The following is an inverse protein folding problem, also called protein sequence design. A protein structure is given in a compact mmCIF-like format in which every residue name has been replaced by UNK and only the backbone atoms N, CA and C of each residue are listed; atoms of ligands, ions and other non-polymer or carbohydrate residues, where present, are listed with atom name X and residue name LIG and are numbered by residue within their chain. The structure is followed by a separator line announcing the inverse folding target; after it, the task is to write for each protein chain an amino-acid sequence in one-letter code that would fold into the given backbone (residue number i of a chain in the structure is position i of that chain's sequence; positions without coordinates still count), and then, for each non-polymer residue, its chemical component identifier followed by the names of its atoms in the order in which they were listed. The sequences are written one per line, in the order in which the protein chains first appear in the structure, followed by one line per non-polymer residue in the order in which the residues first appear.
data_IF_247935207359
#
_entry.id   IF_247935207359
#
_cell.length_a   1.000
_cell.length_b   1.000
_cell.length_c   1.000
_cell.angle_alpha   90.00
_cell.angle_beta   90.00
_cell.angle_gamma   90.00
#
_symmetry.space_group_name_H-M   'P 1'
#
loop_
_entity.id
_entity.type
_entity.pdbx_description
1 polymer ?
#
# COMPACT_ATOMS: atom_id res chain seq x y z
N UNK A 1 36.84 0.58 -6.21
CA UNK A 1 35.56 0.69 -6.06
C UNK A 1 35.23 1.72 -6.54
N UNK A 2 33.43 1.40 -7.61
CA UNK A 2 33.08 1.97 -8.06
C UNK A 2 32.08 2.76 -7.20
N UNK A 3 31.45 3.93 -7.06
CA UNK A 3 30.09 3.99 -6.61
C UNK A 3 29.01 3.82 -7.52
N UNK A 4 28.25 2.80 -6.40
CA UNK A 4 26.97 2.36 -6.80
C UNK A 4 26.32 3.12 -7.49
N UNK A 5 25.47 3.61 -8.43
CA UNK A 5 24.84 5.02 -9.15
C UNK A 5 23.42 4.96 -8.46
N UNK A 6 22.54 5.62 -8.64
CA UNK A 6 21.23 5.26 -7.92
C UNK A 6 20.35 4.33 -8.69
N UNK A 7 19.55 3.67 -8.96
CA UNK A 7 19.04 2.94 -8.80
C UNK A 7 17.18 3.41 -9.65
N UNK A 8 17.45 4.54 -9.64
CA UNK A 8 16.22 5.17 -10.12
C UNK A 8 16.61 5.10 -11.52
N UNK A 9 15.38 4.68 -12.38
CA UNK A 9 14.85 4.09 -13.88
C UNK A 9 14.72 5.99 -14.18
N UNK A 10 15.22 6.11 -15.70
CA UNK A 10 14.96 7.17 -15.77
C UNK A 10 13.36 7.25 -16.50
N UNK A 11 12.14 8.53 -15.74
CA UNK A 11 10.86 8.64 -15.27
C UNK A 11 10.01 8.27 -17.03
N UNK A 12 11.11 8.76 -18.11
CA UNK A 12 10.67 8.53 -19.78
C UNK A 12 10.75 7.09 -20.29
N UNK A 13 11.46 6.52 -19.67
CA UNK A 13 11.46 4.88 -19.71
C UNK A 13 10.58 3.71 -19.33
N UNK A 14 10.14 4.60 -17.83
CA UNK A 14 8.95 4.00 -17.52
C UNK A 14 7.61 4.34 -18.12
N UNK A 15 7.60 5.28 -18.27
CA UNK A 15 6.07 5.94 -18.96
C UNK A 15 6.71 4.97 -20.66
N UNK A 16 7.22 4.64 -21.30
CA UNK A 16 7.52 4.15 -22.85
C UNK A 16 7.82 2.54 -22.48
N UNK A 17 7.23 2.12 -21.41
CA UNK A 17 7.09 0.91 -20.68
C UNK A 17 6.47 0.02 -21.70
N UNK A 18 6.75 -1.22 -22.30
CA UNK A 18 6.38 -2.13 -23.39
C UNK A 18 4.81 -2.73 -22.02
N UNK A 19 3.90 -2.86 -23.17
CA UNK A 19 2.45 -2.61 -21.82
C UNK A 19 1.39 -3.42 -22.72
N UNK A 20 0.80 -4.69 -22.00
CA UNK A 20 -0.25 -5.25 -22.44
C UNK A 20 -1.34 -5.07 -23.42
N UNK A 21 -2.10 -5.58 -24.07
CA UNK A 21 -2.94 -5.07 -24.67
C UNK A 21 -4.17 -4.44 -23.80
N UNK A 22 -4.43 -5.13 -22.57
CA UNK A 22 -5.47 -4.90 -21.56
C UNK A 22 -5.19 -3.82 -20.86
N UNK A 23 -3.92 -3.32 -20.99
CA UNK A 23 -3.69 -2.01 -20.07
C UNK A 23 -3.44 -0.94 -21.13
N UNK A 24 -4.62 0.17 -20.80
CA UNK A 24 -4.66 1.66 -21.52
C UNK A 24 -3.08 2.33 -21.56
N UNK A 25 -2.31 2.79 -22.20
CA UNK A 25 -1.54 3.95 -22.36
C UNK A 25 -1.49 4.96 -21.10
N UNK A 26 -2.91 5.53 -21.36
CA UNK A 26 -2.97 6.93 -20.65
C UNK A 26 -3.49 6.44 -19.36
N UNK A 27 -4.15 5.33 -18.53
CA UNK A 27 -4.01 5.06 -17.36
C UNK A 27 -2.80 4.88 -16.61
N UNK A 28 -1.72 3.99 -17.45
CA UNK A 28 -0.08 3.74 -17.25
C UNK A 28 0.07 5.11 -17.30
N UNK A 29 0.20 6.05 -18.03
CA UNK A 29 0.94 7.77 -17.96
C UNK A 29 0.44 8.05 -16.58
N UNK A 30 -0.98 8.18 -15.97
CA UNK A 30 -1.54 8.88 -15.04
C UNK A 30 -0.76 8.15 -13.66
N UNK A 31 -0.85 6.72 -13.53
CA UNK A 31 -0.12 6.21 -12.42
C UNK A 31 1.65 6.62 -12.58
N UNK A 32 1.88 6.61 -13.68
CA UNK A 32 3.65 6.80 -13.40
C UNK A 32 3.91 8.64 -13.07
N UNK A 33 3.30 9.60 -13.72
CA UNK A 33 2.93 10.76 -12.76
C UNK A 33 2.41 11.04 -11.38
N UNK A 34 1.92 10.08 -10.83
CA UNK A 34 1.72 9.95 -9.62
C UNK A 34 2.81 9.44 -8.99
N UNK A 35 3.46 8.72 -9.43
CA UNK A 35 4.60 7.38 -8.80
C UNK A 35 5.82 8.93 -8.59
N UNK A 36 6.06 9.42 -9.79
CA UNK A 36 7.00 10.61 -10.15
C UNK A 36 6.80 11.55 -8.83
N UNK A 37 5.46 11.83 -8.69
CA UNK A 37 5.00 13.03 -7.80
C UNK A 37 5.21 12.43 -6.38
N UNK A 38 5.24 11.34 -6.05
CA UNK A 38 5.27 10.61 -4.50
C UNK A 38 7.49 10.85 -4.54
N UNK A 39 7.92 10.00 -5.04
CA UNK A 39 9.02 9.83 -5.20
C UNK A 39 9.36 11.04 -4.58
N UNK A 40 9.11 12.36 -5.30
CA UNK A 40 9.52 13.96 -5.07
C UNK A 40 9.16 14.07 -4.02
N UNK A 41 7.76 13.67 -3.36
CA UNK A 41 7.68 14.25 -1.55
C UNK A 41 7.92 13.27 -1.09
N UNK A 42 7.75 12.30 -0.69
CA UNK A 42 8.12 11.13 0.41
C UNK A 42 9.22 10.27 -0.03
N UNK A 43 10.24 10.60 -0.60
CA UNK A 43 11.48 9.63 -0.92
C UNK A 43 10.86 8.36 -1.29
N UNK A 44 9.97 7.71 -2.08
CA UNK A 44 9.51 6.50 -2.42
C UNK A 44 9.88 6.34 -4.03
N UNK A 45 11.14 5.67 -4.32
CA UNK A 45 11.72 5.42 -5.26
C UNK A 45 10.68 5.29 -6.44
N UNK A 46 10.85 5.52 -7.82
CA UNK A 46 10.15 4.90 -8.93
C UNK A 46 11.01 4.71 -9.99
N UNK A 47 10.91 3.56 -9.87
CA UNK A 47 12.28 2.22 -10.76
C UNK A 47 11.41 1.32 -11.32
N UNK A 48 12.48 0.34 -11.98
CA UNK A 48 11.71 -0.47 -13.30
C UNK A 48 11.50 -1.58 -12.80
N UNK A 49 11.88 -1.61 -11.35
CA UNK A 49 11.57 -3.50 -10.97
C UNK A 49 10.17 -2.96 -10.12
N UNK A 50 9.81 -1.54 -9.53
CA UNK A 50 8.61 -1.35 -9.11
C UNK A 50 7.32 -0.93 -10.30
N UNK A 51 7.58 -1.02 -11.33
CA UNK A 51 6.99 -0.98 -12.50
C UNK A 51 6.80 -2.40 -12.54
N UNK A 52 7.68 -3.21 -13.09
CA UNK A 52 7.51 -4.45 -13.41
C UNK A 52 6.43 -5.14 -12.36
N UNK A 53 6.63 -5.00 -11.11
CA UNK A 53 5.78 -5.33 -9.65
C UNK A 53 4.31 -4.97 -10.13
N UNK A 54 4.30 -3.87 -10.42
CA UNK A 54 2.81 -2.87 -10.99
C UNK A 54 2.18 -3.44 -11.83
N UNK A 55 2.85 -3.80 -12.88
CA UNK A 55 2.12 -4.57 -14.35
C UNK A 55 2.08 -5.82 -13.78
N UNK A 56 2.82 -6.71 -13.01
CA UNK A 56 2.18 -7.93 -12.52
C UNK A 56 0.89 -7.84 -11.37
N UNK A 57 0.29 -7.02 -10.88
CA UNK A 57 -0.40 -6.59 -9.56
C UNK A 57 -1.73 -6.64 -10.87
N UNK A 58 -1.72 -5.29 -11.84
CA UNK A 58 -2.24 -5.01 -12.68
C UNK A 58 -2.86 -6.30 -13.51
N UNK A 59 -2.10 -7.68 -13.76
CA UNK A 59 -2.48 -8.21 -14.61
C UNK A 59 -3.50 -9.57 -14.26
N UNK A 60 -2.73 -9.57 -12.78
CA UNK A 60 -3.79 -10.69 -11.58
C UNK A 60 -5.37 -9.82 -11.54
N UNK A 61 -4.78 -8.34 -11.49
CA UNK A 61 -6.79 -7.50 -11.36
C UNK A 61 -7.21 -8.14 -12.44
N UNK A 62 -6.65 -8.01 -13.98
CA UNK A 62 -6.98 -8.22 -15.16
C UNK A 62 -7.80 -9.89 -14.84
N UNK A 63 -7.02 -10.51 -14.57
CA UNK A 63 -7.20 -12.22 -14.70
C UNK A 63 -8.28 -12.59 -13.57
N UNK A 64 -8.71 -11.71 -12.69
CA UNK A 64 -9.75 -11.78 -11.78
C UNK A 64 -10.91 -11.32 -12.11
N UNK A 65 -10.75 -10.69 -13.14
CA UNK A 65 -12.09 -9.42 -14.12
C UNK A 65 -12.43 -8.74 -13.52
N UNK A 66 -11.28 -7.39 -12.84
CA UNK A 66 -11.68 -6.29 -11.93
C UNK A 66 -11.12 -5.33 -13.47
N UNK A 67 -11.59 -4.26 -12.99
CA UNK A 67 -11.29 -3.25 -13.69
C UNK A 67 -10.23 -2.92 -13.18
N UNK A 68 -8.85 -2.66 -14.14
CA UNK A 68 -7.56 -1.84 -13.80
C UNK A 68 -7.45 -0.70 -14.06
N UNK A 69 -8.26 -0.15 -14.74
CA UNK A 69 -8.69 1.35 -14.82
C UNK A 69 -8.64 2.01 -13.35
N UNK A 70 -9.83 1.44 -13.40
CA UNK A 70 -10.34 1.90 -11.82
C UNK A 70 -9.61 1.82 -10.69
N UNK A 71 -8.96 0.47 -11.06
CA UNK A 71 -8.17 0.42 -9.50
C UNK A 71 -6.61 1.65 -9.68
N UNK A 72 -6.36 1.72 -10.52
CA UNK A 72 -5.17 3.12 -10.49
C UNK A 72 -6.22 4.08 -10.47
N UNK A 73 -6.99 4.53 -10.97
CA UNK A 73 -7.66 5.97 -10.74
C UNK A 73 -7.93 5.97 -9.37
N UNK A 74 -8.33 4.82 -8.38
CA UNK A 74 -8.60 5.04 -6.81
C UNK A 74 -7.02 4.89 -6.50
N UNK A 75 -6.37 4.71 -6.62
CA UNK A 75 -4.73 4.44 -5.95
C UNK A 75 -4.36 5.93 -6.18
N UNK A 76 -4.42 6.41 -7.39
CA UNK A 76 -4.42 7.81 -7.60
C UNK A 76 -4.81 9.16 -6.79
N UNK A 77 -5.98 8.75 -6.67
CA UNK A 77 -7.48 9.44 -5.81
C UNK A 77 -6.71 9.58 -4.53
N UNK A 78 -6.66 8.26 -3.91
CA UNK A 78 -6.44 8.12 -2.16
C UNK A 78 -4.76 8.73 -2.50
N UNK A 79 -4.01 8.68 -3.11
CA UNK A 79 -2.62 9.18 -3.63
C UNK A 79 -1.71 7.48 -2.61
N UNK A 80 -2.38 6.01 -3.17
CA UNK A 80 -1.18 5.35 -2.62
C UNK A 80 -0.11 4.92 -3.78
N UNK A 81 0.86 4.68 -3.28
CA UNK A 81 2.15 4.35 -4.49
C UNK A 81 2.20 2.64 -4.21
N UNK A 82 0.62 1.93 -3.89
CA UNK A 82 0.60 0.83 -4.66
C UNK A 82 -1.05 0.50 -5.60
N UNK A 83 -1.33 -0.43 -6.27
CA UNK A 83 -2.07 -0.94 -7.02
C UNK A 83 -3.63 -1.95 -6.04
N UNK A 84 -4.48 -1.33 -5.82
CA UNK A 84 -5.47 -2.36 -5.06
C UNK A 84 -6.61 -2.42 -6.12
N UNK A 85 -7.17 -2.98 -5.75
CA UNK A 85 -9.15 -3.28 -6.64
C UNK A 85 -9.40 -2.12 -6.07
N UNK A 86 -10.10 -1.69 -7.43
CA UNK A 86 -11.44 -0.33 -6.41
C UNK A 86 -12.18 -0.57 -5.75
N UNK A 87 -12.65 -0.06 -5.33
CA UNK A 87 -14.47 -0.29 -4.41
C UNK A 87 -15.38 -0.31 -5.28
N UNK A 88 -16.15 -1.10 -6.21
CA UNK A 88 -16.36 -0.95 -6.82
C UNK A 88 -17.58 0.06 -7.05
N UNK A 89 -18.15 1.48 -7.23
CA UNK A 89 -18.68 1.78 -8.03
C UNK A 89 -19.85 1.42 -8.98
N UNK A 90 -21.15 0.34 -8.68
CA UNK A 90 -21.86 0.16 -9.20
C UNK A 90 -22.28 -1.63 -9.32
N UNK A 91 -23.12 -1.72 -8.26
CA UNK A 91 -24.34 -2.68 -8.93
C UNK A 91 -24.68 -2.98 -7.62
N UNK A 92 -26.67 -2.65 -7.60
CA UNK A 92 -27.43 -3.12 -6.16
C UNK A 92 -27.69 -4.70 -5.99
N UNK A 93 -27.35 -4.74 -4.92
CA UNK A 93 -28.19 -6.29 -4.48
C UNK A 93 -27.52 -7.05 -3.72
N UNK A 94 -27.92 -7.05 -2.31
CA UNK A 94 -28.23 -7.87 -1.29
C UNK A 94 -26.69 -8.30 -0.57
N UNK A 95 -26.46 -7.92 0.41
CA UNK A 95 -26.46 -8.71 1.67
C UNK A 95 -24.93 -9.59 1.82
N UNK A 96 -23.99 -8.99 2.30
CA UNK A 96 -23.00 -9.03 2.85
C UNK A 96 -23.05 -7.92 4.36
N UNK A 97 -22.92 -8.04 5.43
CA UNK A 97 -23.16 -7.29 6.68
C UNK A 97 -21.65 -6.16 6.60
N UNK A 98 -22.42 -5.09 6.21
CA UNK A 98 -21.04 -3.98 6.46
C UNK A 98 -20.24 -4.34 7.73
N UNK A 99 -18.75 -4.91 7.80
CA UNK A 99 -17.81 -4.30 8.46
C UNK A 99 -18.37 -2.93 9.53
N UNK A 100 -18.71 -2.97 10.37
CA UNK A 100 -18.92 -1.25 11.54
C UNK A 100 -17.30 -0.69 10.99
N UNK A 101 -17.73 0.43 10.51
CA UNK A 101 -16.97 1.88 10.21
C UNK A 101 -15.68 1.85 11.38
N UNK A 102 -15.88 1.04 12.14
CA UNK A 102 -14.98 1.47 13.50
C UNK A 102 -14.11 0.54 13.84
N UNK A 103 -14.37 -0.78 13.76
CA UNK A 103 -14.09 -2.16 13.96
C UNK A 103 -12.43 -2.22 14.86
N UNK A 104 -11.45 -1.56 14.48
CA UNK A 104 -10.09 -1.00 14.79
C UNK A 104 -10.25 -0.18 16.23
N UNK A 105 -11.35 0.36 16.53
CA UNK A 105 -11.74 1.45 17.74
C UNK A 105 -11.87 0.87 18.58
N UNK A 106 -12.15 -0.46 18.71
CA UNK A 106 -12.24 -1.50 20.12
C UNK A 106 -11.47 -2.66 20.14
N UNK A 107 -11.30 -3.39 20.82
CA UNK A 107 -9.87 -4.27 21.19
C UNK A 107 -11.01 -5.87 20.99
N UNK A 108 -11.92 -5.58 21.46
CA UNK A 108 -13.24 -6.68 20.65
C UNK A 108 -13.15 -6.92 19.17
N UNK A 109 -13.21 -5.25 18.48
CA UNK A 109 -13.64 -5.28 16.87
C UNK A 109 -12.54 -5.51 16.99
N UNK A 110 -11.02 -5.15 16.92
CA UNK A 110 -9.54 -5.51 16.39
C UNK A 110 -9.51 -7.45 16.52
N UNK A 111 -10.07 -7.83 17.54
CA UNK A 111 -10.12 -9.46 17.54
C UNK A 111 -11.00 -10.00 17.09
N UNK A 112 -12.28 -9.75 16.75
CA UNK A 112 -13.41 -10.55 15.91
C UNK A 112 -13.21 -9.70 14.36
N UNK A 113 -12.47 -9.19 14.11
CA UNK A 113 -12.16 -8.88 12.73
C UNK A 113 -10.63 -9.64 12.48
N UNK A 114 -9.95 -9.66 13.39
CA UNK A 114 -8.55 -10.69 12.90
C UNK A 114 -8.81 -11.70 12.68
N UNK A 115 -9.79 -12.53 13.47
CA UNK A 115 -10.51 -13.90 13.45
C UNK A 115 -10.99 -14.28 11.87
N UNK A 116 -11.63 -13.27 11.18
CA UNK A 116 -12.09 -13.33 9.96
C UNK A 116 -11.06 -12.93 8.99
N UNK A 117 -9.94 -12.36 9.48
CA UNK A 117 -8.43 -12.49 8.23
C UNK A 117 -7.82 -13.89 8.30
N UNK A 118 -8.30 -14.76 9.39
CA UNK A 118 -7.18 -15.74 9.52
C UNK A 118 -5.81 -15.22 11.07
N UNK A 119 -6.03 -14.42 11.44
CA UNK A 119 -4.68 -13.51 12.12
C UNK A 119 -5.69 -13.71 13.68
N UNK A 120 -5.36 -14.61 14.17
CA UNK A 120 -5.10 -14.56 16.05
C UNK A 120 -4.10 -14.14 16.71
N UNK A 121 -4.70 -13.57 18.05
CA UNK A 121 -3.31 -13.00 18.96
C UNK A 121 -2.61 -14.14 19.37
N UNK A 122 -1.56 -14.02 19.42
CA UNK A 122 -0.50 -15.21 20.01
C UNK A 122 -0.41 -15.11 21.88
N UNK A 123 0.10 -16.09 22.36
CA UNK A 123 0.18 -15.86 23.76
C UNK A 123 1.35 -15.33 24.21
N UNK A 124 0.90 -14.68 25.14
CA UNK A 124 2.01 -12.96 26.04
C UNK A 124 1.99 -11.98 24.33
N UNK A 125 1.80 -12.12 23.29
CA UNK A 125 1.65 -10.87 22.53
C UNK A 125 1.11 -9.55 23.07
N UNK A 126 1.61 -8.46 22.78
CA UNK A 126 0.89 -7.66 23.05
C UNK A 126 0.10 -6.98 22.39
N UNK A 127 -1.05 -6.22 22.44
CA UNK A 127 -2.34 -6.21 21.91
C UNK A 127 -2.09 -5.04 20.81
N UNK A 128 -1.31 -4.21 21.38
CA UNK A 128 -0.89 -3.33 19.82
C UNK A 128 -0.06 -3.57 18.54
N UNK A 129 0.64 -5.08 18.71
CA UNK A 129 1.12 -5.73 17.77
C UNK A 129 0.63 -6.43 17.16
N UNK A 130 -0.52 -6.92 18.00
CA UNK A 130 -1.79 -8.05 17.09
C UNK A 130 -2.73 -7.05 16.48
N UNK A 131 -2.83 -5.80 17.04
CA UNK A 131 -3.75 -4.85 16.31
C UNK A 131 -2.97 -4.26 15.00
N UNK A 132 -1.42 -4.28 15.02
CA UNK A 132 -0.62 -4.14 13.66
C UNK A 132 -0.86 -5.29 12.62
N UNK A 133 -1.18 -6.41 13.02
CA UNK A 133 -1.04 -7.33 12.19
C UNK A 133 -2.25 -7.34 11.44
N UNK A 134 -3.39 -7.29 12.52
CA UNK A 134 -4.91 -7.44 11.59
C UNK A 134 -4.97 -5.84 10.81
N UNK A 135 -4.38 -4.82 11.46
CA UNK A 135 -4.26 -3.84 10.55
C UNK A 135 -3.71 -3.93 9.09
N UNK A 136 -2.40 -4.52 9.47
CA UNK A 136 -1.87 -4.81 7.99
C UNK A 136 -2.44 -6.14 7.26
N UNK A 137 -3.05 -7.33 7.46
CA UNK A 137 -4.23 -8.05 6.88
C UNK A 137 -5.18 -7.53 6.36
N UNK A 138 -5.97 -6.50 7.01
CA UNK A 138 -7.32 -5.93 6.51
C UNK A 138 -6.74 -5.13 5.23
N UNK A 139 -5.62 -5.11 4.93
CA UNK A 139 -4.87 -3.67 4.14
C UNK A 139 -4.41 -2.26 4.55
N UNK A 140 -4.47 -1.50 3.44
CA UNK A 140 -4.21 0.20 3.48
C UNK A 140 -6.04 0.44 3.78
N UNK A 141 -6.43 1.39 4.71
CA UNK A 141 -7.39 1.89 5.03
C UNK A 141 -7.75 2.90 5.94
N UNK A 142 -8.90 3.57 6.17
CA UNK A 142 -8.71 4.46 7.81
C UNK A 142 -8.76 3.91 8.82
N UNK A 143 -8.39 2.84 8.92
CA UNK A 143 -7.76 2.23 10.31
C UNK A 143 -6.37 1.98 10.30
N UNK A 144 -5.25 2.08 9.17
CA UNK A 144 -3.86 2.21 8.93
C UNK A 144 -3.55 3.42 9.24
N UNK A 145 -4.27 4.95 8.40
CA UNK A 145 -4.05 6.28 8.71
C UNK A 145 -4.29 6.61 10.22
N UNK A 146 -5.15 5.93 10.56
CA UNK A 146 -5.38 6.48 12.59
C UNK A 146 -4.30 6.04 12.81
N UNK A 147 -4.06 4.22 13.19
CA UNK A 147 -2.78 4.13 13.65
C UNK A 147 -1.56 4.53 13.52
N UNK A 148 -1.52 5.00 12.30
CA UNK A 148 -0.01 5.60 11.76
C UNK A 148 -0.16 7.14 12.57
N UNK A 149 -1.59 7.89 12.45
CA UNK A 149 -1.30 9.20 12.87
C UNK A 149 -1.39 9.24 14.57
N UNK A 150 -1.63 8.34 15.18
CA UNK A 150 -1.47 8.02 16.81
C UNK A 150 -0.06 7.84 16.94
N UNK A 151 0.38 6.44 16.09
CA UNK A 151 2.06 6.29 16.09
C UNK A 151 3.00 7.87 16.66
N UNK A 152 2.46 8.40 15.58
CA UNK A 152 2.95 10.17 15.09
C UNK A 152 3.05 11.06 16.38
N UNK A 153 1.85 10.73 17.37
CA UNK A 153 1.79 11.63 18.55
C UNK A 153 2.70 11.10 19.34
N UNK A 154 2.80 9.60 19.69
CA UNK A 154 4.02 8.70 20.76
C UNK A 154 5.32 9.03 20.36
N UNK A 155 5.78 9.36 19.10
CA UNK A 155 7.44 9.90 18.87
C UNK A 155 7.79 9.40 17.21
N UNK A 156 8.76 10.10 16.81
CA UNK A 156 9.18 9.82 15.63
C UNK A 156 9.22 8.23 14.93
N UNK A 157 10.52 6.99 16.04
CA UNK A 157 10.25 6.14 16.34
C UNK A 157 9.10 5.32 16.13
N UNK A 158 8.10 5.30 16.44
CA UNK A 158 6.96 4.10 16.84
C UNK A 158 6.63 4.47 15.41
N UNK A 159 6.24 5.72 14.58
CA UNK A 159 5.79 6.18 13.54
C UNK A 159 6.38 5.34 12.54
N UNK A 160 8.03 5.72 12.20
CA UNK A 160 8.59 4.83 11.68
C UNK A 160 8.77 3.50 11.26
N UNK A 161 8.40 2.91 12.52
CA UNK A 161 8.60 1.45 12.75
C UNK A 161 7.52 0.83 12.37
N UNK A 162 6.19 1.65 12.60
CA UNK A 162 4.79 1.11 12.34
C UNK A 162 4.33 1.56 10.59
N UNK A 163 5.19 2.52 10.03
CA UNK A 163 5.28 2.74 8.69
C UNK A 163 5.94 1.89 7.85
N UNK A 164 7.43 1.40 8.18
CA UNK A 164 8.36 0.48 7.62
C UNK A 164 7.44 -1.35 7.88
N UNK A 165 6.60 -1.54 8.91
CA UNK A 165 5.86 -2.56 9.09
C UNK A 165 5.13 -2.87 8.01
N UNK A 166 4.05 -1.47 7.68
CA UNK A 166 2.90 -1.95 6.49
C UNK A 166 3.37 -1.86 5.36
N UNK A 167 4.69 -0.99 5.44
CA UNK A 167 5.11 -1.00 3.81
C UNK A 167 6.10 -2.02 3.36
N UNK A 168 6.19 -3.29 4.15
CA UNK A 168 7.73 -3.93 3.87
C UNK A 168 8.69 -3.62 3.55
N UNK A 169 8.92 -2.08 4.16
CA UNK A 169 10.70 -1.51 4.14
C UNK A 169 11.65 -1.83 4.80
N UNK A 170 12.61 -2.75 4.84
CA UNK A 170 13.75 -3.08 5.71
C UNK A 170 14.42 -2.22 6.54
N UNK A 171 14.65 -2.13 7.33
CA UNK A 171 15.23 -1.47 8.94
C UNK A 171 16.47 -0.81 8.51
N UNK A 172 17.15 -1.63 7.82
CA UNK A 172 18.56 -1.45 7.52
C UNK A 172 18.51 -0.66 6.22
N UNK A 173 17.79 -0.09 5.42
CA UNK A 173 17.96 1.42 4.89
C UNK A 173 18.02 2.68 4.81
N UNK A 174 17.52 3.10 6.01
CA UNK A 174 17.08 3.98 7.10
C UNK A 174 18.81 4.79 7.65
N UNK A 175 19.70 3.29 8.24
CA UNK A 175 20.78 4.02 9.13
C UNK A 175 22.04 4.29 8.49
N UNK A 176 21.70 3.90 6.67
CA UNK A 176 22.70 4.57 5.86
C UNK A 176 21.98 5.94 5.15
N UNK A 177 21.12 6.63 5.66
CA UNK A 177 20.55 7.96 5.26
C UNK A 177 20.80 8.69 6.08
N UNK A 178 20.93 8.35 7.64
CA UNK A 178 21.38 9.29 8.73
C UNK A 178 22.68 9.45 9.00
N UNK A 179 23.75 8.66 8.07
CA UNK A 179 24.86 8.55 8.39
C UNK A 179 25.90 9.13 7.67
N UNK A 180 25.03 10.10 6.29
CA UNK A 180 25.53 10.51 5.09
C UNK A 180 25.52 12.58 5.16
#
# INVERSE_FOLDING_TARGET
MLPRGPRTALHGELRDADLPDWLPRDAWLDWCEHREAKEKKADVPWTRPAAKVTIKKLAKLHEDGRDVVAAIEESVLRGWTGIWEAKDGAATGSGVSAVPSNWHKSNTGVTEHGKRLGVTQKDGEVFMRFKARVVKAAGPGEWMEEMLRDAARFGDEQYEGLYRYFNDIPREQVAQAEAA
#
